data_IF_225531603131
#
_entry.id   IF_225531603131
#
_cell.length_a   1.000
_cell.length_b   1.000
_cell.length_c   1.000
_cell.angle_alpha   90.00
_cell.angle_beta   90.00
_cell.angle_gamma   90.00
#
_symmetry.space_group_name_H-M   'P 1'
#
loop_
_entity.id
_entity.type
_entity.pdbx_description
1 polymer ?
#
# COMPACT_ATOMS: atom_id res chain seq x y z
N UNK A 1 10.25 23.73 -11.42
CA UNK A 1 11.33 22.35 -11.78
C UNK A 1 11.83 22.12 -9.97
N UNK A 2 12.85 22.74 -10.05
CA UNK A 2 13.48 21.93 -8.63
C UNK A 2 12.65 22.17 -7.68
N UNK A 3 11.70 23.16 -7.44
CA UNK A 3 10.22 22.54 -5.82
C UNK A 3 9.70 21.13 -6.52
N UNK A 4 9.50 20.81 -7.69
CA UNK A 4 8.79 19.87 -7.99
C UNK A 4 9.48 18.90 -8.06
N UNK A 5 10.82 18.87 -7.97
CA UNK A 5 12.06 17.69 -8.09
C UNK A 5 11.85 17.29 -6.50
N UNK A 6 11.98 18.20 -5.68
CA UNK A 6 12.44 18.24 -4.08
C UNK A 6 11.16 17.56 -3.40
N UNK A 7 9.90 17.76 -4.14
CA UNK A 7 8.50 17.19 -3.90
C UNK A 7 8.19 15.48 -3.79
N UNK A 8 8.57 15.37 -5.06
CA UNK A 8 9.12 14.37 -5.45
C UNK A 8 10.11 13.49 -4.50
N UNK A 9 10.99 14.22 -3.98
CA UNK A 9 11.63 12.89 -3.92
C UNK A 9 11.37 13.13 -2.27
N UNK A 10 10.72 14.05 -1.48
CA UNK A 10 10.07 14.08 -0.13
C UNK A 10 9.17 12.80 0.12
N UNK A 11 8.34 13.28 -0.67
CA UNK A 11 7.17 12.40 -0.75
C UNK A 11 7.42 10.70 -0.85
N UNK A 12 8.28 10.78 -1.76
CA UNK A 12 8.94 9.06 -1.81
C UNK A 12 9.87 9.09 -0.73
N UNK A 13 10.42 9.63 -0.37
CA UNK A 13 11.71 9.75 0.85
C UNK A 13 10.98 9.35 2.06
N UNK A 14 10.14 9.61 2.39
CA UNK A 14 9.07 9.62 3.62
C UNK A 14 8.62 7.99 3.99
N UNK A 15 8.44 7.07 2.70
CA UNK A 15 7.81 5.93 2.21
C UNK A 15 9.11 5.03 2.69
N UNK A 16 10.20 5.47 2.35
CA UNK A 16 11.33 4.52 2.36
C UNK A 16 11.54 3.42 3.38
N UNK A 17 11.60 3.98 4.80
CA UNK A 17 11.85 3.77 5.88
C UNK A 17 10.83 2.61 6.12
N UNK A 18 9.87 2.73 6.15
CA UNK A 18 8.39 1.57 5.78
C UNK A 18 8.30 0.95 5.13
N UNK A 19 8.90 0.75 4.19
CA UNK A 19 9.07 -0.05 2.99
C UNK A 19 10.02 -1.11 3.06
N UNK A 20 11.39 -0.22 3.35
CA UNK A 20 12.43 -1.10 3.81
C UNK A 20 12.13 -2.01 4.95
N UNK A 21 11.63 -1.81 6.19
CA UNK A 21 11.00 -2.40 7.43
C UNK A 21 10.17 -3.79 6.83
N UNK A 22 9.11 -3.36 5.96
CA UNK A 22 8.19 -4.25 5.83
C UNK A 22 9.00 -5.77 5.05
N UNK A 23 9.79 -4.96 4.16
CA UNK A 23 10.57 -5.45 2.79
C UNK A 23 11.34 -6.51 4.07
N UNK A 24 12.16 -6.38 5.02
CA UNK A 24 13.12 -6.95 6.19
C UNK A 24 12.18 -7.86 6.99
N UNK A 25 10.96 -7.77 7.17
CA UNK A 25 10.31 -8.46 7.98
C UNK A 25 9.64 -9.46 7.14
N UNK A 26 9.01 -9.62 6.00
CA UNK A 26 8.64 -10.53 5.14
C UNK A 26 9.15 -10.74 3.56
N UNK A 27 9.99 -11.60 3.32
CA UNK A 27 10.74 -11.76 2.19
C UNK A 27 9.71 -11.99 0.64
N UNK A 28 8.34 -11.93 0.93
CA UNK A 28 7.68 -12.37 0.02
C UNK A 28 6.58 -11.69 -0.11
N UNK A 29 5.53 -11.04 -1.19
CA UNK A 29 5.93 -11.50 -2.41
C UNK A 29 7.35 -10.54 -2.98
N UNK A 30 7.77 -11.04 -4.41
CA UNK A 30 9.07 -10.74 -4.62
C UNK A 30 8.78 -9.15 -4.88
N UNK A 31 9.94 -8.79 -4.98
CA UNK A 31 10.62 -7.01 -4.93
C UNK A 31 9.85 -6.25 -6.17
N UNK A 32 9.83 -6.93 -7.30
CA UNK A 32 9.16 -6.46 -8.42
C UNK A 32 7.40 -7.03 -8.41
N UNK A 33 6.99 -7.71 -7.68
CA UNK A 33 5.50 -7.99 -7.42
C UNK A 33 5.02 -6.37 -6.13
N UNK A 34 5.93 -6.53 -5.79
CA UNK A 34 5.47 -5.22 -4.80
C UNK A 34 5.77 -3.71 -5.44
N UNK A 35 6.78 -4.12 -6.14
CA UNK A 35 7.45 -2.54 -7.05
C UNK A 35 6.07 -2.62 -8.51
N UNK A 36 5.48 -3.63 -8.80
CA UNK A 36 4.05 -3.75 -9.42
C UNK A 36 2.93 -2.82 -8.20
N UNK A 37 2.38 -3.47 -7.46
CA UNK A 37 1.83 -2.86 -6.42
C UNK A 37 2.19 -1.59 -6.08
N UNK A 38 3.28 -1.23 -6.12
CA UNK A 38 3.56 0.61 -5.73
C UNK A 38 3.09 1.09 -7.14
N UNK A 39 3.59 0.87 -8.54
CA UNK A 39 3.39 1.70 -9.44
C UNK A 39 1.88 1.24 -9.59
N UNK A 40 1.21 0.55 -9.38
CA UNK A 40 -0.72 0.30 -9.58
C UNK A 40 -1.00 1.42 -8.71
N UNK A 41 -0.23 1.48 -7.53
CA UNK A 41 -0.85 2.67 -6.66
C UNK A 41 -0.84 3.84 -6.97
N UNK A 42 0.00 4.28 -7.72
CA UNK A 42 0.24 5.74 -8.12
C UNK A 42 -0.87 5.73 -9.32
N UNK A 43 -1.02 4.68 -10.02
CA UNK A 43 -1.79 4.64 -11.07
C UNK A 43 -3.03 5.04 -10.82
N UNK A 44 -3.93 4.24 -9.76
CA UNK A 44 -5.02 4.31 -9.10
C UNK A 44 -5.39 5.52 -8.25
N UNK A 45 -4.48 5.78 -8.13
CA UNK A 45 -5.02 8.04 -7.98
C UNK A 45 -5.29 8.87 -9.20
N UNK A 46 -4.51 8.31 -10.16
CA UNK A 46 -5.42 8.96 -11.38
C UNK A 46 -6.58 8.28 -11.48
N UNK A 47 -6.66 7.15 -11.74
CA UNK A 47 -8.37 7.04 -11.47
C UNK A 47 -9.17 7.34 -10.51
N UNK A 48 -8.96 7.12 -9.56
CA UNK A 48 -10.03 8.59 -8.63
C UNK A 48 -10.13 9.96 -9.45
N UNK A 49 -9.18 10.51 -9.36
CA UNK A 49 -9.05 12.13 -10.25
C UNK A 49 -9.95 11.80 -12.10
N UNK A 50 -10.22 10.78 -12.45
CA UNK A 50 -10.93 10.36 -13.71
C UNK A 50 -12.39 10.26 -12.81
N UNK A 51 -12.80 9.31 -11.62
CA UNK A 51 -13.69 9.16 -11.17
C UNK A 51 -14.38 10.41 -10.19
N UNK A 52 -13.62 11.01 -10.15
CA UNK A 52 -14.42 12.34 -9.66
C UNK A 52 -14.55 13.46 -10.26
N UNK A 53 -13.99 13.62 -11.43
CA UNK A 53 -14.49 14.46 -12.33
C UNK A 53 -16.08 14.07 -13.31
N UNK A 54 -16.25 12.54 -13.09
CA UNK A 54 -17.51 12.32 -13.78
C UNK A 54 -19.10 12.44 -12.77
N UNK A 55 -18.94 12.88 -11.59
CA UNK A 55 -19.76 13.20 -10.92
C UNK A 55 -19.52 14.29 -9.97
N UNK A 56 -20.77 15.03 -9.50
CA UNK A 56 -20.47 15.90 -7.92
C UNK A 56 -19.74 15.64 -6.97
N UNK A 57 -19.13 14.89 -6.36
CA UNK A 57 -18.46 14.38 -5.22
C UNK A 57 -18.61 15.64 -4.20
N UNK A 58 -18.55 15.18 -2.83
CA UNK A 58 -18.76 15.93 -1.50
C UNK A 58 -17.12 16.48 -1.74
N UNK A 59 -16.36 18.04 -1.68
CA UNK A 59 -15.67 18.84 -1.79
C UNK A 59 -14.90 18.94 -0.24
N UNK A 60 -15.66 19.07 0.63
CA UNK A 60 -15.52 19.71 2.15
C UNK A 60 -16.24 18.98 3.14
N UNK A 61 -15.45 18.71 4.21
CA UNK A 61 -16.13 18.21 5.52
C UNK A 61 -16.30 16.88 5.63
N UNK A 62 -17.26 16.47 6.69
CA UNK A 62 -17.54 14.81 6.83
C UNK A 62 -17.92 14.13 5.58
N UNK A 63 -18.75 14.55 4.70
CA UNK A 63 -19.20 13.74 3.75
C UNK A 63 -17.94 13.45 2.67
N UNK A 64 -16.85 14.50 2.73
CA UNK A 64 -15.46 14.22 2.17
C UNK A 64 -14.94 13.22 2.64
N UNK A 65 -14.46 13.24 3.94
CA UNK A 65 -13.56 12.72 4.17
C UNK A 65 -14.50 10.83 4.32
N UNK A 66 -15.34 10.77 4.39
CA UNK A 66 -15.94 9.71 4.33
C UNK A 66 -16.14 8.55 2.97
N UNK A 67 -16.95 9.59 2.00
CA UNK A 67 -17.06 9.01 0.51
C UNK A 67 -16.37 9.71 -0.32
N UNK A 68 -15.68 10.39 -0.76
CA UNK A 68 -14.49 11.03 -1.74
C UNK A 68 -12.91 9.76 -1.14
N UNK A 69 -12.69 10.44 -0.15
CA UNK A 69 -11.19 9.62 0.61
C UNK A 69 -11.47 8.20 1.35
N UNK A 70 -12.62 8.24 1.92
CA UNK A 70 -12.91 6.73 3.08
C UNK A 70 -13.61 5.83 1.55
N UNK A 71 -14.38 6.44 1.28
CA UNK A 71 -14.97 5.18 0.13
C UNK A 71 -14.46 5.09 -1.30
N UNK A 72 -14.36 5.77 -2.10
CA UNK A 72 -13.68 5.89 -4.10
C UNK A 72 -12.51 5.31 -3.33
N UNK A 73 -11.73 5.94 -3.25
CA UNK A 73 -9.90 5.70 -3.06
C UNK A 73 -9.77 4.44 -2.07
N UNK A 74 -10.46 3.81 -1.11
CA UNK A 74 -10.30 2.52 -0.79
C UNK A 74 -11.01 1.43 -1.62
N UNK A 75 -12.01 1.91 -2.29
CA UNK A 75 -12.46 1.18 -3.41
C UNK A 75 -11.97 0.80 -4.49
N UNK A 76 -11.17 1.58 -5.13
CA UNK A 76 -10.16 1.56 -6.17
C UNK A 76 -8.70 0.68 -5.47
N UNK A 77 -8.64 1.24 -4.47
CA UNK A 77 -7.27 0.19 -3.98
C UNK A 77 -7.55 -0.83 -3.53
N UNK A 78 -8.88 -1.62 -3.07
CA UNK A 78 -8.73 -2.34 -2.65
C UNK A 78 -9.55 -2.95 -4.14
N UNK A 79 -10.32 -2.59 -4.63
CA UNK A 79 -10.08 -3.33 -6.50
C UNK A 79 -8.82 -3.81 -7.25
N UNK A 80 -7.92 -2.83 -7.35
CA UNK A 80 -6.22 -3.02 -8.05
C UNK A 80 -6.21 -4.12 -6.97
N UNK A 81 -5.98 -3.79 -5.90
CA UNK A 81 -5.46 -5.04 -5.19
C UNK A 81 -5.94 -6.47 -4.82
N UNK A 82 -6.73 -6.78 -5.04
CA UNK A 82 -7.77 -7.69 -5.25
C UNK A 82 -7.42 -8.32 -6.95
N UNK A 83 -7.19 -7.71 -7.64
CA UNK A 83 -6.88 -8.11 -9.22
C UNK A 83 -5.24 -8.88 -8.78
N UNK A 84 -4.90 -7.63 -8.90
CA UNK A 84 -3.06 -8.10 -8.00
C UNK A 84 -2.78 -9.43 -7.68
N UNK A 85 -3.98 -9.59 -6.24
CA UNK A 85 -3.56 -10.53 -5.19
C UNK A 85 -4.32 -11.58 -6.13
N UNK A 86 -5.34 -11.59 -7.19
CA UNK A 86 -5.79 -12.72 -7.74
C UNK A 86 -4.92 -13.37 -8.88
N UNK A 87 -4.03 -12.38 -9.41
CA UNK A 87 -2.65 -12.43 -10.39
C UNK A 87 -2.00 -13.46 -9.87
N UNK A 88 -1.13 -12.87 -8.73
CA UNK A 88 -0.43 -13.18 -7.49
C UNK A 88 -0.61 -14.88 -7.15
N UNK A 89 -2.03 -15.12 -6.81
CA UNK A 89 -2.50 -16.07 -6.37
C UNK A 89 -2.76 -17.34 -7.51
N UNK A 90 -2.75 -16.91 -8.65
CA UNK A 90 -2.53 -18.33 -9.86
C UNK A 90 -0.99 -18.42 -9.39
N UNK A 91 -0.16 -17.99 -9.35
CA UNK A 91 1.41 -18.06 -9.51
C UNK A 91 2.00 -18.94 -7.93
N UNK A 92 1.64 -18.20 -6.99
CA UNK A 92 1.71 -18.86 -5.59
C UNK A 92 0.62 -18.80 -4.62
N UNK A 93 0.36 -19.77 -3.59
CA UNK A 93 -0.56 -19.52 -2.49
C UNK A 93 0.10 -18.44 -1.60
N UNK A 94 -1.13 -17.34 -1.53
CA UNK A 94 -1.01 -16.07 -0.81
C UNK A 94 -1.53 -16.51 0.04
N UNK A 95 -0.78 -15.52 1.64
CA UNK A 95 -1.59 -15.90 2.71
C UNK A 95 -2.30 -14.49 3.20
N UNK A 96 -2.51 -14.08 4.57
CA UNK A 96 -2.88 -12.64 4.87
C UNK A 96 -1.85 -12.23 5.33
N UNK A 97 -0.12 -12.23 5.71
CA UNK A 97 0.90 -11.64 5.34
C UNK A 97 1.07 -10.98 3.72
N UNK A 98 0.99 -11.70 2.87
CA UNK A 98 1.42 -11.67 1.88
C UNK A 98 0.05 -10.45 0.85
N UNK A 99 -0.67 -10.69 1.76
CA UNK A 99 -2.04 -9.48 1.37
C UNK A 99 -1.88 -8.04 1.96
N UNK A 100 -1.34 -8.21 3.22
CA UNK A 100 -0.95 -7.33 3.78
C UNK A 100 -0.24 -6.50 3.44
N UNK A 101 1.29 -7.44 3.22
CA UNK A 101 2.19 -6.64 2.03
C UNK A 101 2.11 -5.84 0.85
N UNK A 102 1.32 -6.63 -0.27
CA UNK A 102 1.18 -6.10 -1.11
C UNK A 102 0.03 -5.03 -1.34
N UNK A 103 -1.06 -4.88 -0.21
CA UNK A 103 -1.95 -3.87 -0.35
C UNK A 103 -1.18 -2.83 0.76
N UNK A 104 -0.61 -3.01 1.37
CA UNK A 104 0.55 -1.70 2.18
C UNK A 104 1.72 -1.00 0.96
N UNK A 105 1.97 -1.78 0.54
CA UNK A 105 3.16 -1.16 -0.91
C UNK A 105 2.22 -0.77 -1.97
N UNK A 106 0.77 -1.07 -2.24
CA UNK A 106 -0.23 -0.48 -3.42
C UNK A 106 -0.48 0.75 -2.85
N UNK A 107 -0.93 1.07 -1.75
CA UNK A 107 -1.00 2.20 -0.51
C UNK A 107 -0.11 3.22 -0.68
N UNK A 108 1.16 2.84 -0.12
CA UNK A 108 2.43 3.51 -0.24
C UNK A 108 2.44 4.32 -1.73
N UNK A 109 1.85 3.47 -2.94
CA UNK A 109 1.77 4.52 -4.06
C UNK A 109 0.93 5.31 -4.65
N UNK A 110 -0.15 4.90 -3.70
CA UNK A 110 -1.30 6.25 -3.92
C UNK A 110 -0.70 7.24 -2.68
N UNK A 111 0.22 7.05 -1.78
CA UNK A 111 0.44 8.16 -0.73
C UNK A 111 1.59 9.21 -1.07
N UNK A 112 2.24 8.32 -2.18
CA UNK A 112 3.49 9.12 -2.73
C UNK A 112 2.73 10.35 -3.65
N UNK A 113 1.91 9.97 -4.50
CA UNK A 113 1.03 10.81 -5.35
C UNK A 113 0.38 11.87 -4.54
N UNK A 114 -0.05 11.38 -3.43
CA UNK A 114 -0.87 12.26 -3.04
C UNK A 114 -0.10 13.60 -2.20
N UNK A 115 0.86 12.61 -1.51
CA UNK A 115 1.70 13.50 -0.98
C UNK A 115 2.61 14.53 -1.60
N UNK A 116 2.84 14.05 -3.02
CA UNK A 116 3.30 15.37 -4.05
C UNK A 116 2.54 16.35 -4.16
N UNK A 117 1.18 16.09 -4.13
CA UNK A 117 0.10 16.90 -4.49
C UNK A 117 -0.09 17.54 -3.75
N UNK A 118 0.33 17.70 -2.29
CA UNK A 118 -0.15 18.39 -1.25
C UNK A 118 1.12 19.43 -0.63
N UNK A 119 1.87 18.68 -1.28
CA UNK A 119 3.46 19.22 -0.89
C UNK A 119 3.81 20.64 -2.52
N UNK A 120 3.19 20.38 -3.10
CA UNK A 120 3.27 21.25 -4.48
C UNK A 120 2.00 22.50 -4.21
N UNK A 121 1.06 21.98 -3.70
CA UNK A 121 -0.30 22.52 -3.44
C UNK A 121 0.03 23.73 -2.10
N UNK A 122 0.44 22.98 -0.92
CA UNK A 122 0.61 23.83 0.49
C UNK A 122 2.15 24.84 -0.51
N UNK A 123 2.99 24.42 -0.94
CA UNK A 123 4.01 25.18 -1.11
C UNK A 123 3.45 26.63 -2.30
N UNK A 124 2.56 25.88 -3.02
CA UNK A 124 2.12 27.19 -3.67
C UNK A 124 1.11 27.96 -2.99
N UNK A 125 0.29 27.71 -2.06
CA UNK A 125 0.10 28.57 -1.02
C UNK A 125 0.47 29.28 0.53
N UNK A 126 2.43 29.26 -0.16
CA UNK A 126 3.25 29.92 1.17
C UNK A 126 3.14 28.53 2.30
N UNK A 127 2.31 27.70 2.40
CA UNK A 127 2.81 26.93 3.96
C UNK A 127 4.35 26.53 3.70
N UNK A 128 4.85 27.00 5.17
CA UNK A 128 6.27 26.63 5.88
C UNK A 128 6.44 25.07 4.94
N UNK A 129 7.71 24.42 4.35
CA UNK A 129 7.95 22.89 3.61
C UNK A 129 7.77 22.06 5.07
N UNK A 130 8.46 22.83 5.89
CA UNK A 130 8.24 21.84 7.43
C UNK A 130 7.14 21.36 7.98
N UNK A 131 6.11 22.12 7.78
CA UNK A 131 4.71 22.34 8.15
C UNK A 131 4.32 21.02 7.30
N UNK A 132 4.24 21.22 6.38
CA UNK A 132 3.82 19.90 5.04
C UNK A 132 4.31 19.11 5.03
N UNK A 133 5.65 18.91 4.83
CA UNK A 133 6.27 17.68 5.55
C UNK A 133 5.49 17.09 7.08
N UNK A 134 5.90 17.67 7.66
CA UNK A 134 5.01 17.10 9.52
C UNK A 134 3.50 16.73 8.86
N UNK A 135 2.72 17.46 7.97
CA UNK A 135 1.59 17.06 7.97
C UNK A 135 1.28 15.21 6.85
N UNK A 136 2.23 15.44 6.14
CA UNK A 136 2.49 14.03 4.95
C UNK A 136 3.32 12.88 6.03
N UNK A 137 3.86 13.04 7.16
CA UNK A 137 4.66 12.10 7.58
C UNK A 137 3.99 10.88 8.32
N UNK A 138 2.56 11.01 8.46
CA UNK A 138 1.90 9.50 8.49
C UNK A 138 1.46 9.18 7.16
N UNK A 139 2.21 7.79 7.13
CA UNK A 139 1.77 6.96 5.73
C UNK A 139 0.64 5.98 6.34
N UNK A 140 -0.91 6.65 6.14
CA UNK A 140 -1.91 6.36 6.38
C UNK A 140 -2.28 5.24 5.29
N UNK A 141 -2.45 5.39 4.22
CA UNK A 141 -2.87 4.04 3.11
C UNK A 141 -1.76 3.10 3.53
N UNK A 142 -0.55 3.49 3.41
CA UNK A 142 0.52 2.11 3.74
C UNK A 142 0.14 1.40 5.12
N UNK A 143 -0.65 2.02 6.07
CA UNK A 143 -0.87 1.29 6.90
C UNK A 143 -2.50 0.80 7.01
N UNK A 144 -3.48 1.09 6.12
CA UNK A 144 -4.77 0.87 6.08
C UNK A 144 -4.78 -0.28 4.74
N UNK A 145 -3.34 -0.24 3.96
CA UNK A 145 -2.85 -1.18 3.61
C UNK A 145 -2.84 -2.50 3.98
N UNK A 146 -1.70 -2.45 5.57
CA UNK A 146 -1.32 -3.53 6.45
C UNK A 146 -2.78 -4.34 7.11
N UNK A 147 -3.53 -3.64 7.43
CA UNK A 147 -5.19 -3.73 7.92
C UNK A 147 -5.67 -4.67 7.18
N UNK A 148 -6.41 -3.80 5.56
CA UNK A 148 -7.53 -4.20 5.05
C UNK A 148 -6.87 -5.91 4.28
N UNK A 149 -5.48 -5.72 3.35
CA UNK A 149 -4.96 -6.69 2.68
C UNK A 149 -4.92 -8.20 3.29
N UNK A 150 -4.88 -8.02 4.30
CA UNK A 150 -4.75 -9.73 5.03
C UNK A 150 -6.62 -10.06 5.28
N UNK A 151 -7.32 -9.12 5.00
CA UNK A 151 -8.68 -9.66 4.71
C UNK A 151 -9.09 -9.78 3.34
N UNK A 152 -8.27 -8.91 2.65
CA UNK A 152 -8.49 -8.33 0.96
C UNK A 152 -8.25 -10.64 0.15
N UNK A 153 -7.23 -11.07 0.99
CA UNK A 153 -7.37 -12.66 0.26
C UNK A 153 -8.36 -13.34 0.40
N UNK A 154 -9.54 -13.04 1.19
CA UNK A 154 -10.31 -13.84 1.81
C UNK A 154 -11.41 -13.93 0.73
N UNK A 155 -11.34 -13.01 -0.31
CA UNK A 155 -12.60 -12.24 -0.96
C UNK A 155 -12.53 -13.02 -2.05
N UNK A 156 -11.41 -13.49 -2.70
CA UNK A 156 -11.50 -14.63 -3.47
C UNK A 156 -12.72 -15.70 -3.80
N UNK A 157 -12.86 -16.32 -2.18
CA UNK A 157 -13.89 -17.09 -1.84
C UNK A 157 -15.13 -16.52 -1.53
N UNK A 158 -15.42 -15.40 -1.22
CA UNK A 158 -16.51 -14.95 -0.27
C UNK A 158 -16.33 -13.49 -0.55
N UNK A 159 -17.28 -12.89 -1.52
CA UNK A 159 -17.54 -11.95 -1.88
C UNK A 159 -17.77 -10.95 -1.23
N UNK A 160 -19.00 -11.62 0.05
CA UNK A 160 -18.96 -10.50 1.34
C UNK A 160 -17.99 -10.03 2.23
N UNK A 161 -16.75 -10.71 2.07
CA UNK A 161 -15.44 -10.00 2.48
C UNK A 161 -15.45 -8.98 2.15
N UNK A 162 -15.24 -8.61 0.89
CA UNK A 162 -15.22 -7.81 0.14
C UNK A 162 -15.48 -6.62 0.47
N UNK A 163 -17.00 -6.49 0.66
CA UNK A 163 -17.49 -5.26 1.59
C UNK A 163 -17.18 -5.24 2.81
N UNK A 164 -17.16 -6.26 3.54
CA UNK A 164 -16.56 -5.95 4.89
C UNK A 164 -15.11 -5.27 4.60
N UNK A 165 -14.23 -5.82 4.34
CA UNK A 165 -12.90 -5.09 3.97
C UNK A 165 -12.79 -3.52 3.72
N UNK A 166 -13.98 -3.37 2.57
CA UNK A 166 -13.95 -2.09 2.18
C UNK A 166 -14.65 -0.96 3.21
N UNK A 167 -15.75 -1.44 3.85
CA UNK A 167 -16.49 -0.65 4.83
C UNK A 167 -15.23 -0.63 6.00
N UNK A 168 -14.51 -1.71 6.07
CA UNK A 168 -13.82 -1.54 7.65
C UNK A 168 -12.27 -0.25 6.63
N UNK A 169 -11.70 -0.50 5.51
CA UNK A 169 -10.81 0.53 4.88
C UNK A 169 -11.30 1.82 4.88
N UNK A 170 -12.58 2.23 4.46
CA UNK A 170 -13.11 3.38 4.37
C UNK A 170 -13.34 4.61 5.68
N UNK A 171 -14.09 3.64 6.64
CA UNK A 171 -14.12 3.93 7.85
C UNK A 171 -12.86 4.26 8.98
N UNK A 172 -12.13 3.62 8.51
CA UNK A 172 -10.27 3.59 8.95
C UNK A 172 -9.80 5.04 8.69
N UNK A 173 -10.08 5.33 7.48
CA UNK A 173 -9.66 6.60 6.72
C UNK A 173 -10.55 7.81 6.56
N UNK A 174 -11.78 7.92 6.36
CA UNK A 174 -12.46 9.01 6.80
C UNK A 174 -12.30 9.02 8.10
N UNK A 175 -12.15 8.38 9.09
CA UNK A 175 -12.22 8.53 10.50
C UNK A 175 -10.65 9.33 10.73
N UNK A 176 -9.89 8.83 10.11
CA UNK A 176 -8.00 9.48 10.30
C UNK A 176 -8.20 10.98 9.84
N UNK A 177 -8.91 11.40 8.30
CA UNK A 177 -9.59 12.53 7.87
C UNK A 177 -10.08 13.24 8.88
N UNK A 178 -11.36 12.71 9.36
CA UNK A 178 -11.72 13.62 10.13
C UNK A 178 -11.45 14.26 11.13
N UNK A 179 -10.38 13.20 12.11
CA UNK A 179 -9.73 13.47 13.01
C UNK A 179 -8.46 14.59 12.51
N UNK A 180 -7.46 14.60 11.61
CA UNK A 180 -6.98 15.19 11.21
C UNK A 180 -7.06 16.71 10.95
N UNK A 181 -8.48 16.51 10.36
CA UNK A 181 -9.42 17.93 9.95
C UNK A 181 -9.67 18.44 11.12
N UNK A 182 -9.59 18.08 12.18
CA UNK A 182 -10.12 18.54 13.28
C UNK A 182 -9.98 18.81 14.95
N UNK A 183 -8.55 17.91 14.94
CA UNK A 183 -8.21 18.04 16.17
C UNK A 183 -6.49 18.11 16.08
N UNK A 184 -5.72 18.32 16.83
CA UNK A 184 -4.21 18.91 17.19
C UNK A 184 -3.69 17.43 16.35
N UNK A 185 -2.51 18.42 15.70
CA UNK A 185 -1.70 16.65 15.21
C UNK A 185 -1.19 15.83 16.19
N UNK A 186 -0.92 15.82 17.57
CA UNK A 186 -0.51 14.65 18.07
C UNK A 186 -1.87 13.81 18.09
N UNK A 187 -3.15 13.82 18.11
CA UNK A 187 -4.39 13.17 18.15
C UNK A 187 -3.90 12.20 16.80
N UNK A 188 -3.68 13.05 15.75
CA UNK A 188 -3.70 12.29 14.41
C UNK A 188 -2.36 11.10 14.22
N UNK A 189 -1.25 11.82 14.93
CA UNK A 189 -0.22 10.87 15.49
C UNK A 189 -0.90 9.19 15.84
N UNK A 190 -1.75 10.25 17.23
CA UNK A 190 -2.19 8.63 18.01
C UNK A 190 -3.09 7.55 17.22
N UNK A 191 -4.22 8.04 16.58
CA UNK A 191 -5.15 7.05 15.80
C UNK A 191 -4.20 7.02 14.30
N UNK A 192 -3.13 7.25 13.30
CA UNK A 192 -2.29 6.88 12.92
C UNK A 192 -1.55 5.31 13.90
N UNK A 193 -0.64 5.69 14.56
CA UNK A 193 0.01 4.48 15.24
C UNK A 193 -0.74 3.51 15.87
N UNK A 194 -2.07 4.18 16.20
CA UNK A 194 -3.18 2.63 16.91
C UNK A 194 -3.16 1.88 15.58
N UNK A 195 -3.66 2.56 14.23
CA UNK A 195 -3.97 1.44 13.31
C UNK A 195 -2.66 1.21 12.56
N UNK A 196 -1.71 1.53 12.52
CA UNK A 196 -0.27 0.53 12.23
C UNK A 196 0.26 0.28 12.97
N UNK A 197 0.06 0.27 14.50
CA UNK A 197 0.09 -1.16 15.39
C UNK A 197 -0.46 -2.05 15.27
N UNK A 198 -2.06 -2.30 15.18
CA UNK A 198 -2.94 -3.16 14.39
C UNK A 198 -2.30 -4.10 13.26
N UNK A 199 -1.95 -3.34 12.36
CA UNK A 199 -2.12 -3.80 10.79
C UNK A 199 -0.51 -4.84 11.19
N UNK A 200 0.71 -4.15 11.79
CA UNK A 200 1.61 -4.71 11.86
C UNK A 200 1.44 -5.57 12.84
N UNK A 201 0.90 -5.66 13.90
CA UNK A 201 0.62 -6.63 15.15
C UNK A 201 0.32 -8.29 14.06
N UNK A 202 -0.88 -7.78 13.36
CA UNK A 202 -1.65 -8.58 12.43
C UNK A 202 -0.73 -9.08 11.35
N UNK A 203 0.01 -8.57 10.41
CA UNK A 203 0.94 -9.39 10.21
C UNK A 203 2.08 -9.78 10.42
N UNK A 204 2.38 -9.89 11.13
CA UNK A 204 3.25 -10.51 12.46
C UNK A 204 2.97 -11.56 13.03
N UNK A 205 1.89 -11.89 13.21
CA UNK A 205 0.93 -12.84 13.65
C UNK A 205 0.88 -13.77 12.68
N UNK A 206 0.64 -13.25 11.38
CA UNK A 206 0.12 -13.56 9.91
C UNK A 206 1.12 -14.56 9.26
N UNK A 207 2.59 -13.65 9.87
CA UNK A 207 3.56 -14.40 9.07
C UNK A 207 3.81 -15.73 9.29
N UNK A 208 4.02 -16.06 10.37
CA UNK A 208 3.84 -17.41 11.11
C UNK A 208 3.18 -18.48 10.03
N UNK A 209 2.31 -18.06 9.47
CA UNK A 209 1.55 -19.28 8.24
C UNK A 209 1.52 -18.79 6.91
N UNK A 210 3.18 -17.59 6.78
CA UNK A 210 3.26 -17.65 5.19
C UNK A 210 3.68 -18.97 4.77
N UNK A 211 3.61 -19.34 3.61
CA UNK A 211 3.97 -20.08 2.81
C UNK A 211 5.52 -20.16 2.87
N UNK A 212 6.18 -19.37 3.10
CA UNK A 212 7.33 -19.05 3.00
C UNK A 212 8.44 -19.36 4.34
N UNK A 213 7.85 -19.32 5.51
CA UNK A 213 8.26 -19.40 6.73
C UNK A 213 7.89 -21.14 6.78
N UNK A 214 7.11 -21.16 5.91
CA UNK A 214 6.31 -22.72 5.66
C UNK A 214 8.05 -23.70 5.24
N UNK A 215 8.01 -23.13 3.83
CA UNK A 215 9.08 -23.75 3.10
C UNK A 215 10.00 -23.74 3.33
N UNK A 216 10.83 -22.35 4.82
CA UNK A 216 12.35 -22.83 4.70
C UNK A 216 12.04 -24.23 5.69
N UNK A 217 10.37 -24.41 7.05
CA UNK A 217 10.79 -25.52 7.67
C UNK A 217 10.58 -27.04 6.62
N UNK A 218 10.15 -26.75 5.85
CA UNK A 218 9.90 -27.91 4.73
C UNK A 218 10.96 -28.40 4.05
N UNK A 219 12.26 -27.33 4.18
CA UNK A 219 13.53 -27.45 3.42
C UNK A 219 14.47 -28.26 4.73
N UNK A 220 14.12 -28.22 5.71
CA UNK A 220 15.04 -29.28 7.00
C UNK A 220 13.97 -30.49 7.18
N UNK A 221 12.85 -30.74 6.31
CA UNK A 221 12.27 -32.09 6.80
C UNK A 221 12.57 -33.21 5.52
N UNK A 222 12.37 -34.49 5.63
CA UNK A 222 12.73 -34.90 4.43
C UNK A 222 11.33 -34.95 3.36
N UNK A 223 12.10 -34.93 1.98
CA UNK A 223 11.29 -34.14 0.82
C UNK A 223 10.31 -35.04 1.12
N UNK A 224 9.75 -36.82 1.06
CA UNK A 224 8.58 -37.55 1.09
C UNK A 224 7.60 -36.59 2.13
N UNK A 225 8.10 -36.32 3.96
CA UNK A 225 7.15 -36.08 4.40
C UNK A 225 6.40 -34.07 3.81
N UNK A 226 7.54 -33.74 3.44
CA UNK A 226 7.50 -32.23 2.96
C UNK A 226 6.31 -32.04 2.02
N UNK A 227 6.54 -33.19 0.94
CA UNK A 227 5.34 -33.28 -0.46
C UNK A 227 4.02 -33.76 0.25
N UNK A 228 3.74 -34.56 1.71
CA UNK A 228 2.90 -35.05 2.21
C UNK A 228 2.27 -33.86 2.69
N UNK A 229 2.82 -32.95 3.52
CA UNK A 229 2.24 -32.17 4.04
C UNK A 229 1.59 -30.84 3.09
N UNK A 230 2.53 -30.45 2.12
CA UNK A 230 2.09 -29.66 0.85
C UNK A 230 0.81 -29.81 0.44
N UNK A 231 0.93 -31.14 -0.16
CA UNK A 231 -0.50 -31.29 -0.56
C UNK A 231 -1.88 -31.51 0.70
N UNK A 232 -1.52 -31.77 1.71
CA UNK A 232 -2.43 -31.46 2.43
C UNK A 232 -2.97 -30.12 2.77
N UNK A 233 -1.63 -29.09 2.38
CA UNK A 233 -1.71 -27.60 2.46
C UNK A 233 -2.60 -27.55 1.27
N UNK A 234 -2.62 -27.75 0.21
CA UNK A 234 -3.59 -27.78 -1.14
C UNK A 234 -1.89 -26.95 -1.77
N UNK A 235 -1.20 -26.88 -1.90
CA UNK A 235 0.45 -26.72 -2.50
C UNK A 235 0.82 -27.71 -3.91
N UNK A 236 0.67 -27.12 -4.82
CA UNK A 236 0.87 -27.67 -5.96
C UNK A 236 2.15 -27.34 -6.35
N UNK A 237 2.75 -26.23 -6.15
CA UNK A 237 4.34 -25.43 -6.98
C UNK A 237 5.29 -25.62 -6.28
N UNK A 238 5.67 -26.79 -6.07
CA UNK A 238 6.73 -27.25 -5.50
C UNK A 238 8.33 -26.16 -5.97
N UNK A 239 8.41 -25.81 -7.22
CA UNK A 239 9.50 -25.04 -7.67
C UNK A 239 9.64 -23.51 -6.99
N UNK A 240 8.61 -22.89 -6.39
CA UNK A 240 8.75 -21.60 -5.79
C UNK A 240 9.38 -21.84 -4.63
N UNK A 241 9.22 -22.70 -3.89
CA UNK A 241 9.48 -23.12 -2.41
C UNK A 241 11.87 -23.87 -2.63
N UNK A 242 11.83 -24.63 -3.64
CA UNK A 242 12.84 -24.70 -3.57
C UNK A 242 13.92 -23.85 -4.69
N UNK A 243 13.61 -22.91 -5.01
CA UNK A 243 14.14 -21.60 -5.65
C UNK A 243 15.09 -20.85 -4.60
N UNK A 244 15.97 -21.05 -4.52
CA UNK A 244 17.13 -20.17 -3.70
C UNK A 244 16.65 -18.64 -4.43
N UNK A 245 15.43 -18.26 -3.87
CA UNK A 245 15.27 -17.00 -4.02
C UNK A 245 15.85 -15.53 -3.66
N UNK A 246 17.39 -15.69 -4.06
CA UNK A 246 18.33 -14.27 -3.77
C UNK A 246 17.93 -13.31 -4.40
N UNK A 247 16.45 -12.97 -4.26
CA UNK A 247 16.50 -11.52 -4.83
C UNK A 247 17.57 -10.70 -4.81
N UNK A 248 17.93 -9.97 -5.98
CA UNK A 248 18.88 -8.78 -5.57
C UNK A 248 17.95 -7.64 -5.37
N UNK A 249 17.60 -7.59 -4.17
CA UNK A 249 16.35 -7.21 -3.08
C UNK A 249 16.92 -5.63 -2.61
N UNK A 250 17.85 -5.08 -2.49
CA UNK A 250 18.54 -4.33 -1.67
C UNK A 250 18.28 -3.27 -2.91
N UNK A 251 19.32 -3.15 -4.12
CA UNK A 251 19.84 -2.23 -5.02
C UNK A 251 18.82 -1.61 -5.83
N UNK A 252 17.93 -2.58 -6.28
CA UNK A 252 16.46 -2.46 -7.27
C UNK A 252 15.59 -1.95 -6.47
N UNK A 253 15.47 -2.13 -5.81
CA UNK A 253 14.47 -1.57 -4.37
C UNK A 253 14.76 0.15 -4.46
N UNK A 254 16.22 0.25 -3.65
CA UNK A 254 16.67 1.62 -3.89
C UNK A 254 17.42 2.18 -4.83
N UNK A 255 17.03 1.53 -6.00
CA UNK A 255 16.78 2.43 -7.57
C UNK A 255 15.97 2.74 -7.41
N UNK A 256 14.70 1.82 -8.08
CA UNK A 256 13.79 2.35 -7.90
C UNK A 256 13.06 3.07 -6.96
N UNK A 257 13.30 2.92 -5.78
CA UNK A 257 12.47 4.32 -4.36
C UNK A 257 13.48 5.84 -4.69
N UNK A 258 14.95 5.23 -5.13
CA UNK A 258 15.85 6.96 -5.36
C UNK A 258 15.66 7.44 -6.39
N UNK A 259 15.31 7.14 -7.66
CA UNK A 259 15.49 7.38 -8.82
C UNK A 259 14.43 7.29 -9.72
N UNK A 260 13.71 6.24 -9.63
CA UNK A 260 13.05 6.05 -10.72
C UNK A 260 11.59 6.64 -10.09
N UNK A 261 10.87 6.25 -9.13
CA UNK A 261 9.85 6.47 -8.55
C UNK A 261 9.74 8.11 -8.65
N UNK A 262 10.78 8.80 -7.87
CA UNK A 262 10.64 10.72 -8.14
C UNK A 262 10.52 11.20 -9.49
N UNK A 263 11.25 10.02 -10.56
CA UNK A 263 11.04 10.79 -11.90
C UNK A 263 9.33 10.22 -12.28
N UNK A 264 8.84 8.99 -11.97
CA UNK A 264 7.39 8.61 -12.30
C UNK A 264 6.55 9.74 -11.44
N UNK A 265 6.84 10.22 -10.32
CA UNK A 265 5.73 10.67 -9.28
C UNK A 265 6.01 12.24 -10.34
N UNK A 266 7.14 12.51 -10.38
CA UNK A 266 7.02 13.94 -11.34
C UNK A 266 6.43 13.71 -12.66
N UNK A 267 6.60 12.86 -13.65
CA UNK A 267 6.02 12.67 -14.49
C UNK A 267 4.78 12.55 -14.79
N UNK A 268 3.87 11.56 -13.53
CA UNK A 268 2.28 11.61 -13.11
C UNK A 268 2.02 13.16 -13.05
N UNK A 269 2.56 13.98 -12.03
CA UNK A 269 2.19 14.81 -11.24
C UNK A 269 2.46 16.44 -12.58
N UNK A 270 3.16 16.52 -13.69
CA UNK A 270 3.33 17.27 -14.37
C UNK A 270 2.39 16.75 -15.87
N UNK A 271 1.45 15.43 -15.52
CA UNK A 271 0.45 14.76 -16.41
C UNK A 271 -1.17 15.28 -15.62
N UNK A 272 -0.77 15.38 -14.31
CA UNK A 272 -2.08 15.53 -13.88
C UNK A 272 -2.11 17.28 -13.69
N UNK A 273 -0.97 18.15 -13.49
CA UNK A 273 -1.23 19.52 -14.01
C UNK A 273 -1.67 19.74 -15.32
N UNK A 274 -1.54 19.08 -16.48
CA UNK A 274 -1.65 19.52 -17.72
C UNK A 274 -3.21 19.16 -17.69
N UNK A 275 -3.65 17.80 -16.84
CA UNK A 275 -5.01 17.28 -17.34
C UNK A 275 -5.58 18.12 -16.12
N UNK A 276 -5.32 18.14 -15.24
CA UNK A 276 -5.84 19.79 -14.08
C UNK A 276 -6.65 20.62 -14.59
N UNK A 277 -6.17 21.27 -15.99
CA UNK A 277 -6.30 22.81 -15.79
C UNK A 277 -5.66 23.75 -15.00
N UNK A 278 -4.57 24.12 -15.22
CA UNK A 278 -4.12 25.62 -14.41
C UNK A 278 -4.97 26.99 -14.05
#
# INVERSE_FOLDING_TARGET
MGEYARAAYIAVGLLIPWLVLLRWLHPQPTTQDLSLGFLLGMSGTLLVMVILRLAPWPEEGFPEAFLTAGALEEGVKLYLGGLLLRRLGGEAWLGPAEGALTLAFLGAGFEAVEDFQYLIGGLAQGVPLGEVVVARSLPMHLALGLVAGGWLVKTTDKPLWFLWTWLLAAGLHGGFNAVAARVPFPWAVAYFAGILGWGLFRFLKKRSYSPWRLAAVFRRMDPWEAGIVMQRLGWETWDHLTQEGRSPAGWVMALGLGILYPLLILALGLLLHAVGGG
#
